data_IF_771859034751
#
_entry.id   IF_771859034751
#
_cell.length_a   1.000
_cell.length_b   1.000
_cell.length_c   1.000
_cell.angle_alpha   90.00
_cell.angle_beta   90.00
_cell.angle_gamma   90.00
#
_symmetry.space_group_name_H-M   'P 1'
#
loop_
_entity.id
_entity.type
_entity.pdbx_description
1 polymer ?
#
# COMPACT_ATOMS: atom_id res chain seq x y z
N UNK A 1 -26.90 -12.88 -2.64
CA UNK A 1 -26.03 -11.34 -2.77
C UNK A 1 -24.88 -11.44 -2.72
N UNK A 2 -23.90 -10.86 -3.05
CA UNK A 2 -22.53 -10.88 -2.39
C UNK A 2 -22.06 -9.47 -1.93
N UNK A 3 -21.55 -9.77 -0.62
CA UNK A 3 -21.81 -8.13 -0.07
C UNK A 3 -20.26 -7.14 -0.69
N UNK A 4 -20.38 -5.85 -0.67
CA UNK A 4 -19.30 -5.49 -1.01
C UNK A 4 -17.91 -5.83 -0.70
N UNK A 5 -17.35 -6.37 0.85
CA UNK A 5 -16.60 -6.94 1.01
C UNK A 5 -16.25 -7.88 0.04
N UNK A 6 -17.31 -8.82 -0.07
CA UNK A 6 -16.81 -10.02 -1.38
C UNK A 6 -16.28 -9.57 -2.44
N UNK A 7 -16.96 -8.73 -3.09
CA UNK A 7 -16.12 -8.10 -4.05
C UNK A 7 -14.70 -7.51 -4.20
N UNK A 8 -14.42 -7.29 -2.93
CA UNK A 8 -13.30 -6.21 -2.53
C UNK A 8 -12.22 -6.98 -2.64
N UNK A 9 -12.69 -7.98 -1.57
CA UNK A 9 -11.64 -9.47 -1.23
C UNK A 9 -11.36 -10.43 -2.44
N UNK A 10 -12.45 -10.61 -3.37
CA UNK A 10 -11.66 -11.05 -4.53
C UNK A 10 -11.18 -10.82 -5.08
N UNK A 11 -11.05 -8.88 -5.71
CA UNK A 11 -10.12 -8.69 -5.97
C UNK A 11 -8.73 -8.62 -5.83
N UNK A 12 -8.19 -8.55 -4.52
CA UNK A 12 -7.06 -8.78 -3.69
C UNK A 12 -6.65 -10.40 -4.10
N UNK A 13 -7.33 -11.40 -3.53
CA UNK A 13 -6.76 -12.80 -3.97
C UNK A 13 -6.12 -13.47 -5.17
N UNK A 14 -6.91 -12.81 -6.33
CA UNK A 14 -6.73 -12.84 -7.45
C UNK A 14 -6.13 -12.26 -8.41
N UNK A 15 -5.52 -11.33 -7.40
CA UNK A 15 -4.08 -10.33 -8.20
C UNK A 15 -2.87 -11.22 -7.97
N UNK A 16 -1.81 -11.01 -8.97
CA UNK A 16 -0.64 -11.75 -8.61
C UNK A 16 0.05 -10.90 -7.61
N UNK A 17 0.52 -12.04 -6.46
CA UNK A 17 1.57 -10.95 -5.80
C UNK A 17 2.47 -9.86 -6.50
N UNK A 18 2.04 -8.99 -6.43
CA UNK A 18 2.16 -7.39 -6.98
C UNK A 18 3.95 -6.96 -6.96
N UNK A 19 4.42 -7.94 -6.17
CA UNK A 19 5.69 -8.02 -5.27
C UNK A 19 5.75 -8.95 -3.96
N UNK A 20 6.61 -9.78 -4.22
CA UNK A 20 7.25 -10.33 -3.45
C UNK A 20 8.30 -9.69 -2.00
N UNK A 21 7.58 -9.90 -0.60
CA UNK A 21 7.93 -9.10 0.89
C UNK A 21 9.63 -9.09 0.84
N UNK A 22 10.33 -9.89 0.70
CA UNK A 22 11.72 -9.69 0.54
C UNK A 22 12.06 -9.62 -0.54
N UNK A 23 11.88 -8.85 -1.87
CA UNK A 23 12.11 -8.21 -2.97
C UNK A 23 11.95 -6.69 -2.57
N UNK A 24 10.75 -6.33 -1.69
CA UNK A 24 10.31 -5.08 -0.95
C UNK A 24 11.94 -4.12 -0.77
N UNK A 25 12.84 -4.89 0.18
CA UNK A 25 14.08 -4.31 0.69
C UNK A 25 15.11 -3.74 -0.73
N UNK A 26 15.34 -4.88 -1.82
CA UNK A 26 16.26 -4.00 -3.04
C UNK A 26 15.55 -3.15 -3.59
N UNK A 27 13.95 -3.15 -3.78
CA UNK A 27 13.62 -2.20 -4.57
C UNK A 27 13.30 -0.86 -3.67
N UNK A 28 13.37 -0.83 -2.23
CA UNK A 28 13.28 0.59 -1.76
C UNK A 28 14.71 1.20 -1.86
N UNK A 29 15.73 0.44 -2.21
CA UNK A 29 16.95 1.05 -2.02
C UNK A 29 17.16 1.53 -3.61
N UNK A 30 16.44 0.78 -4.94
CA UNK A 30 16.57 1.45 -5.82
C UNK A 30 16.01 2.78 -5.88
N UNK A 31 14.55 2.76 -5.51
CA UNK A 31 13.78 3.89 -5.60
C UNK A 31 14.67 4.86 -4.90
N UNK A 32 15.27 4.46 -3.70
CA UNK A 32 15.88 5.70 -3.28
C UNK A 32 16.80 6.21 -3.99
N UNK A 33 17.83 5.74 -4.96
CA UNK A 33 18.72 6.13 -5.35
C UNK A 33 18.21 6.88 -6.51
N UNK A 34 17.22 6.27 -7.33
CA UNK A 34 16.43 7.37 -8.43
C UNK A 34 15.92 8.24 -7.65
N UNK A 35 15.46 8.21 -6.72
CA UNK A 35 14.49 9.27 -5.88
C UNK A 35 15.81 11.09 -5.89
N UNK A 36 16.91 10.84 -5.63
CA UNK A 36 18.13 11.80 -5.46
C UNK A 36 18.25 12.48 -7.05
N UNK A 37 18.03 11.87 -8.05
CA UNK A 37 17.94 12.43 -9.13
C UNK A 37 16.86 13.29 -9.79
N UNK A 38 15.51 13.43 -8.75
CA UNK A 38 14.04 14.24 -8.82
C UNK A 38 13.74 15.14 -8.39
N UNK A 39 12.87 16.02 -8.80
CA UNK A 39 12.92 17.28 -7.99
C UNK A 39 11.85 17.22 -7.26
N UNK A 40 11.48 15.76 -6.76
CA UNK A 40 10.14 15.81 -5.44
C UNK A 40 10.69 14.59 -4.90
N UNK A 41 12.33 14.14 -4.52
CA UNK A 41 12.90 13.73 -3.92
C UNK A 41 12.55 13.69 -2.35
N UNK A 42 12.37 14.91 -1.84
CA UNK A 42 11.60 14.95 -0.09
C UNK A 42 10.27 14.16 -0.49
N UNK A 43 9.89 14.12 -1.02
CA UNK A 43 8.32 13.28 -1.72
C UNK A 43 8.40 11.94 -1.41
N UNK A 44 9.57 11.66 -2.43
CA UNK A 44 9.54 10.18 -2.53
C UNK A 44 10.63 9.61 -1.35
N UNK A 45 11.72 10.05 -0.81
CA UNK A 45 11.93 9.69 0.15
C UNK A 45 11.23 8.88 1.29
N UNK A 46 10.44 10.37 1.60
CA UNK A 46 8.98 10.10 2.72
C UNK A 46 8.46 9.05 3.03
N UNK A 47 7.63 8.76 1.65
CA UNK A 47 6.91 7.71 1.44
C UNK A 47 8.26 6.33 1.27
N UNK A 48 9.23 6.07 1.13
CA UNK A 48 10.48 5.20 1.65
C UNK A 48 10.35 4.70 2.96
N UNK A 49 10.42 5.67 3.79
CA UNK A 49 10.99 5.91 5.31
C UNK A 49 9.62 5.62 5.90
N UNK A 50 8.12 6.11 5.65
CA UNK A 50 7.04 5.77 6.18
C UNK A 50 6.48 4.03 5.81
N UNK A 51 7.05 3.47 5.28
CA UNK A 51 6.93 2.23 4.65
C UNK A 51 5.42 2.71 3.56
N UNK A 52 5.04 1.45 3.08
CA UNK A 52 4.25 1.42 2.10
C UNK A 52 2.75 1.82 2.65
N UNK A 53 1.98 3.10 1.55
CA UNK A 53 1.04 3.36 2.53
C UNK A 53 -0.18 2.69 2.81
N UNK A 54 -0.48 2.59 4.50
CA UNK A 54 -1.02 1.62 4.95
C UNK A 54 -2.44 2.05 4.01
N UNK A 55 -3.22 1.34 3.70
CA UNK A 55 -4.55 1.46 3.32
C UNK A 55 -5.61 1.53 4.21
N UNK A 56 -5.76 2.37 5.26
CA UNK A 56 -6.79 2.33 6.41
C UNK A 56 -7.76 1.48 5.44
N UNK A 57 -8.34 0.64 6.09
CA UNK A 57 -9.40 -0.01 6.18
C UNK A 57 -10.85 1.02 6.41
N UNK A 58 -11.78 1.36 5.17
CA UNK A 58 -12.68 2.44 5.54
C UNK A 58 -13.59 1.05 6.18
N UNK A 59 -13.75 1.64 8.29
CA UNK A 59 -14.90 0.63 8.32
C UNK A 59 -16.24 1.12 7.87
N UNK A 60 -16.95 0.07 7.55
CA UNK A 60 -18.35 0.27 7.04
C UNK A 60 -19.21 1.24 7.15
N UNK A 61 -20.09 2.44 6.78
CA UNK A 61 -20.64 3.34 7.25
C UNK A 61 -21.80 2.93 8.62
N UNK A 62 -21.60 1.86 9.23
CA UNK A 62 -22.29 0.75 10.55
C UNK A 62 -21.93 0.59 11.29
N UNK A 63 -20.55 0.24 11.49
CA UNK A 63 -19.57 0.10 12.41
C UNK A 63 -18.82 1.52 13.76
N UNK A 64 -19.85 2.41 12.98
CA UNK A 64 -19.85 3.62 14.79
C UNK A 64 -20.15 2.58 15.63
N UNK A 65 -19.96 1.79 16.41
CA UNK A 65 -19.85 1.33 17.74
C UNK A 65 -18.68 0.79 18.10
N UNK A 66 -17.88 1.28 18.71
CA UNK A 66 -16.68 0.74 19.59
C UNK A 66 -15.99 1.71 20.05
N UNK A 67 -16.37 2.48 21.31
CA UNK A 67 -15.65 3.07 22.60
C UNK A 67 -14.59 2.47 22.71
#
# INVERSE_FOLDING_TARGET
MSTQHDIYAAGFENRPPMLNKENYVPWSSRLLCYAKSRPNEKLIYNSIINGPYVRRMIPEPGDANCE
#
